data_IF_623881638246
#
_entry.id   IF_623881638246
#
_cell.length_a   1.000
_cell.length_b   1.000
_cell.length_c   1.000
_cell.angle_alpha   90.00
_cell.angle_beta   90.00
_cell.angle_gamma   90.00
#
_symmetry.space_group_name_H-M   'P 1'
#
loop_
_entity.id
_entity.type
_entity.pdbx_description
1 polymer ?
#
# COMPACT_ATOMS: atom_id res chain seq x y z
N UNK A 1 8.68 -3.52 -11.92
CA UNK A 1 9.54 -3.47 -10.25
C UNK A 1 8.59 -4.38 -9.42
N UNK A 2 9.39 -4.70 -8.13
CA UNK A 2 8.98 -5.41 -7.29
C UNK A 2 8.96 -4.90 -5.95
N UNK A 3 7.72 -4.55 -5.28
CA UNK A 3 7.47 -3.71 -4.38
C UNK A 3 6.80 -4.92 -3.30
N UNK A 4 7.40 -4.63 -1.93
CA UNK A 4 7.15 -5.27 -0.55
C UNK A 4 6.80 -4.46 -0.01
N UNK A 5 5.04 -4.58 0.33
CA UNK A 5 5.04 -4.26 1.43
C UNK A 5 4.34 -4.60 2.84
N UNK A 6 4.91 -5.83 2.88
CA UNK A 6 4.76 -6.95 3.79
C UNK A 6 5.63 -6.33 4.75
N UNK A 7 5.73 -5.21 6.17
CA UNK A 7 6.32 -4.74 6.79
C UNK A 7 5.17 -3.60 8.15
N UNK A 8 5.55 -4.07 9.47
CA UNK A 8 5.00 -3.15 10.05
C UNK A 8 4.84 -1.19 10.39
N UNK A 9 4.55 -0.54 9.86
CA UNK A 9 4.64 0.65 10.28
C UNK A 9 5.32 0.99 10.98
N UNK A 10 6.09 2.04 11.07
CA UNK A 10 7.29 2.59 11.95
C UNK A 10 6.66 3.87 13.10
N UNK A 11 6.19 4.18 13.91
CA UNK A 11 6.19 4.85 14.68
C UNK A 11 7.27 6.35 14.72
N UNK A 12 6.77 7.21 15.26
CA UNK A 12 7.90 8.35 15.38
C UNK A 12 9.27 8.46 16.13
N UNK A 13 9.26 7.62 16.62
CA UNK A 13 10.08 6.81 17.34
C UNK A 13 10.97 5.67 16.66
N UNK A 14 10.64 5.57 14.94
CA UNK A 14 10.84 4.41 14.38
C UNK A 14 10.83 3.67 15.06
N UNK A 15 10.42 2.63 15.71
CA UNK A 15 9.75 1.41 16.41
C UNK A 15 8.86 0.98 15.46
N UNK A 16 8.64 -0.50 14.97
CA UNK A 16 7.40 -0.86 15.03
C UNK A 16 6.46 -0.85 15.25
N UNK A 17 5.00 -0.54 14.88
CA UNK A 17 3.71 -0.49 15.86
C UNK A 17 3.20 -1.46 15.29
N UNK A 18 3.12 -2.61 16.81
CA UNK A 18 2.28 -3.82 16.72
C UNK A 18 0.87 -4.21 15.99
N UNK A 19 0.71 -4.64 14.95
CA UNK A 19 -0.82 -4.79 14.59
C UNK A 19 -0.91 -3.77 13.16
N UNK A 20 0.23 -2.97 13.08
CA UNK A 20 -0.06 -2.08 11.68
C UNK A 20 0.53 -2.44 10.47
N UNK A 21 0.54 -4.04 10.02
CA UNK A 21 0.59 -4.30 8.81
C UNK A 21 0.76 -3.21 7.07
N UNK A 22 1.78 -2.43 6.93
CA UNK A 22 1.42 -1.25 5.89
C UNK A 22 0.61 -2.68 4.90
N UNK A 23 1.31 -3.50 4.00
CA UNK A 23 0.35 -4.57 3.14
C UNK A 23 -1.24 -4.55 3.39
N UNK A 24 -1.43 -5.17 5.05
CA UNK A 24 -2.98 -5.27 5.12
C UNK A 24 -3.75 -4.08 4.87
N UNK A 25 -3.02 -2.46 5.83
CA UNK A 25 -3.43 -1.62 5.78
C UNK A 25 -3.95 -1.25 4.04
N UNK A 26 -3.07 -1.37 3.10
CA UNK A 26 -3.12 -0.93 1.94
C UNK A 26 -4.45 -1.96 1.35
N UNK A 27 -4.46 -3.06 1.55
CA UNK A 27 -5.31 -3.96 0.94
C UNK A 27 -6.85 -3.69 1.17
N UNK A 28 -7.10 -3.32 2.56
CA UNK A 28 -8.16 -2.66 3.12
C UNK A 28 -8.74 -1.58 2.38
N UNK A 29 -7.82 -0.51 2.51
CA UNK A 29 -8.14 0.61 1.28
C UNK A 29 -8.82 0.37 -0.17
N UNK A 30 -7.46 -0.67 -0.63
CA UNK A 30 -8.07 -0.98 -1.98
C UNK A 30 -9.18 -1.54 -2.01
N UNK A 31 -9.59 -2.66 -0.83
CA UNK A 31 -10.87 -3.14 -1.23
C UNK A 31 -12.46 -2.70 -0.78
N UNK A 32 -11.95 -1.50 -0.22
CA UNK A 32 -13.47 -0.83 0.35
C UNK A 32 -13.06 0.34 -0.47
N UNK A 33 -12.52 1.09 -1.52
CA UNK A 33 -12.86 1.92 -2.28
C UNK A 33 -13.82 1.46 -3.14
N UNK A 34 -14.16 2.65 -3.77
CA UNK A 34 -15.72 2.73 -4.55
C UNK A 34 -15.04 2.85 -6.13
N UNK A 35 -13.76 2.99 -6.33
CA UNK A 35 -13.41 4.18 -7.40
C UNK A 35 -12.41 3.26 -7.80
N UNK A 36 -11.33 3.48 -9.40
CA UNK A 36 -10.38 2.57 -10.05
C UNK A 36 -10.72 0.87 -10.53
N UNK A 37 -9.88 0.68 -10.54
CA UNK A 37 -10.41 -0.98 -12.09
C UNK A 37 -10.36 -1.86 -10.31
N UNK A 38 -11.61 -2.34 -10.70
CA UNK A 38 -12.28 -2.97 -9.43
C UNK A 38 -11.28 -4.40 -9.67
N UNK A 39 -11.20 -5.29 -10.47
CA UNK A 39 -10.79 -6.52 -10.79
C UNK A 39 -9.05 -6.08 -10.53
N UNK A 40 -8.61 -5.17 -10.84
CA UNK A 40 -7.33 -4.88 -10.72
C UNK A 40 -6.46 -4.90 -8.96
N UNK A 41 -7.72 -3.72 -8.54
CA UNK A 41 -7.11 -3.54 -7.24
C UNK A 41 -7.64 -4.48 -6.32
N UNK A 42 -9.00 -5.68 -6.67
CA UNK A 42 -9.24 -6.51 -5.85
C UNK A 42 -7.95 -7.51 -6.04
N UNK A 43 -7.46 -7.63 -7.37
CA UNK A 43 -5.99 -8.66 -7.00
C UNK A 43 -5.04 -8.24 -6.37
N UNK A 44 -4.42 -7.19 -6.79
CA UNK A 44 -3.92 -6.57 -5.63
C UNK A 44 -4.03 -6.89 -3.67
N UNK A 45 -4.70 -6.43 -4.11
CA UNK A 45 -5.78 -6.35 -2.42
C UNK A 45 -5.66 -7.92 -1.61
N UNK A 46 -5.79 -8.57 -2.21
CA UNK A 46 -5.46 -10.22 -2.00
C UNK A 46 -4.02 -10.63 -1.87
N UNK A 47 -3.25 -10.08 -2.84
CA UNK A 47 -1.86 -10.65 -2.77
C UNK A 47 -1.39 -9.70 -1.54
N UNK A 48 -1.94 -8.56 -1.21
CA UNK A 48 -1.30 -7.71 -0.41
C UNK A 48 -1.47 -7.91 1.28
N UNK A 49 -2.82 -8.56 0.99
CA UNK A 49 -3.29 -9.51 2.52
C UNK A 49 -2.54 -10.74 2.72
N UNK A 50 -1.99 -11.24 1.90
CA UNK A 50 -1.49 -12.63 2.21
C UNK A 50 0.10 -12.54 2.49
N UNK A 51 0.43 -10.75 2.07
CA UNK A 51 2.09 -10.70 2.58
C UNK A 51 2.55 -10.92 1.13
N UNK A 52 2.47 -10.95 0.08
CA UNK A 52 3.10 -11.31 -1.12
C UNK A 52 3.69 -10.07 -1.43
N UNK A 53 4.51 -9.93 -2.39
CA UNK A 53 5.08 -8.88 -3.61
C UNK A 53 4.31 -8.71 -4.75
N UNK A 54 3.84 -7.23 -4.57
CA UNK A 54 3.43 -6.55 -5.85
C UNK A 54 4.43 -6.55 -6.85
N UNK A 55 4.57 -6.95 -7.91
CA UNK A 55 4.85 -6.82 -9.59
C UNK A 55 4.33 -5.79 -10.10
N UNK A 56 4.80 -4.96 -10.49
CA UNK A 56 4.02 -3.76 -11.01
C UNK A 56 4.55 -2.70 -11.98
N UNK A 57 4.52 -2.79 -12.94
CA UNK A 57 4.96 -1.88 -14.30
C UNK A 57 5.21 -0.70 -13.66
N UNK A 58 5.37 0.49 -15.20
CA UNK A 58 5.26 1.41 -14.57
C UNK A 58 3.75 2.49 -14.39
N UNK A 59 3.24 1.82 -14.93
CA UNK A 59 2.09 2.35 -15.08
C UNK A 59 0.83 2.05 -14.14
N UNK A 60 1.10 0.84 -13.52
CA UNK A 60 0.43 0.37 -12.52
C UNK A 60 1.08 1.23 -10.96
N UNK A 61 2.36 1.42 -10.83
CA UNK A 61 2.94 2.20 -9.58
C UNK A 61 2.49 3.58 -10.07
N UNK A 62 2.18 4.17 -11.19
CA UNK A 62 1.72 5.42 -10.87
C UNK A 62 0.04 5.11 -10.20
N UNK A 63 -0.42 4.42 -10.75
CA UNK A 63 -1.97 4.32 -10.21
C UNK A 63 -1.98 4.00 -8.96
N UNK A 64 -1.12 2.86 -8.35
CA UNK A 64 -0.78 3.03 -7.02
C UNK A 64 -0.14 4.11 -6.42
N UNK A 65 0.32 4.62 -6.68
CA UNK A 65 1.08 5.73 -5.66
C UNK A 65 -0.32 6.66 -5.62
N UNK A 66 -0.87 7.48 -7.07
CA UNK A 66 -2.12 7.87 -7.23
C UNK A 66 -3.19 7.58 -6.02
N UNK A 67 -3.46 6.42 -5.52
CA UNK A 67 -4.43 5.90 -5.28
C UNK A 67 -4.67 6.33 -3.60
N UNK A 68 -2.79 6.10 -3.41
CA UNK A 68 -2.02 5.82 -1.93
C UNK A 68 -2.25 7.67 -1.65
N UNK A 69 -1.90 8.68 -2.62
CA UNK A 69 -2.18 10.18 -2.65
C UNK A 69 -3.00 10.65 -2.08
N UNK A 70 -4.34 9.46 -2.28
CA UNK A 70 -5.51 10.54 -2.71
C UNK A 70 -6.61 9.61 -1.73
N UNK A 71 -6.78 8.59 -0.91
CA UNK A 71 -6.72 7.75 0.02
C UNK A 71 -6.98 9.08 1.41
N UNK A 72 -8.46 8.67 1.62
CA UNK A 72 -8.64 9.79 2.78
C UNK A 72 -8.50 9.07 4.25
N UNK A 73 -8.53 7.46 3.86
CA UNK A 73 -8.21 7.30 5.14
C UNK A 73 -7.12 6.74 5.80
N UNK A 74 -6.09 7.25 4.97
CA UNK A 74 -4.51 6.89 5.38
C UNK A 74 -3.71 8.52 6.26
N UNK A 75 -3.31 8.00 7.89
CA UNK A 75 -2.63 8.88 7.93
C UNK A 75 -1.37 9.45 7.04
N UNK A 76 -0.47 10.61 7.81
CA UNK A 76 0.54 11.26 7.26
C UNK A 76 1.64 10.02 7.22
N UNK A 77 1.50 9.71 8.44
CA UNK A 77 2.64 8.37 9.27
C UNK A 77 2.62 7.44 7.94
N UNK A 78 1.00 6.81 7.37
CA UNK A 78 1.06 5.77 6.88
C UNK A 78 1.20 5.79 5.16
N UNK A 79 0.78 7.20 5.43
CA UNK A 79 1.01 7.24 3.49
C UNK A 79 2.46 7.61 3.01
N UNK A 80 2.99 8.51 4.13
CA UNK A 80 4.50 8.65 4.08
C UNK A 80 5.48 7.30 3.90
N UNK A 81 4.87 5.79 4.91
CA UNK A 81 6.15 5.07 4.80
C UNK A 81 4.80 4.23 3.22
N UNK A 82 4.29 4.26 2.39
CA UNK A 82 3.98 3.50 1.95
C UNK A 82 4.55 4.42 0.39
N UNK A 83 4.40 5.18 -0.09
CA UNK A 83 5.21 6.11 -0.81
C UNK A 83 6.24 5.63 -0.96
N UNK A 84 7.24 5.97 0.17
CA UNK A 84 8.56 5.42 -0.11
C UNK A 84 8.98 4.10 -0.53
N UNK A 85 8.12 2.85 -0.16
CA UNK A 85 8.20 1.46 -1.37
C UNK A 85 8.22 1.84 -2.52
N UNK A 86 7.18 2.98 -3.19
CA UNK A 86 7.41 2.63 -4.35
C UNK A 86 8.26 3.85 -4.84
N UNK A 87 8.26 4.83 -4.34
CA UNK A 87 9.23 5.36 -4.41
C UNK A 87 10.84 5.60 -5.02
N UNK A 88 11.48 4.31 -4.03
CA UNK A 88 12.59 3.60 -3.80
C UNK A 88 13.03 3.20 -5.51
N UNK A 89 14.48 3.70 -5.94
CA UNK A 89 14.68 3.38 -7.27
C UNK A 89 16.14 2.64 -6.89
#
# INVERSE_FOLDING_TARGET
MKLDFNFDLLGLDEQPIEGANAGKLLANALAQGSKGDALKFWDWAVNLNKGEVLDLDSSDQETMKNFIKDAEGFTILAKAQLLKVIKKD
#
